data_IF_768159291454
#
_entry.id   IF_768159291454
#
_cell.length_a   1.000
_cell.length_b   1.000
_cell.length_c   1.000
_cell.angle_alpha   90.00
_cell.angle_beta   90.00
_cell.angle_gamma   90.00
#
_symmetry.space_group_name_H-M   'P 1'
#
loop_
_entity.id
_entity.type
_entity.pdbx_description
1 polymer ?
#
# COMPACT_ATOMS: atom_id res chain seq x y z
N UNK A 1 13.79 14.97 20.78
CA UNK A 1 13.28 13.96 19.26
C UNK A 1 12.76 13.08 19.83
N UNK A 2 11.16 13.28 20.08
CA UNK A 2 10.85 11.81 20.79
C UNK A 2 10.74 10.49 19.50
N UNK A 3 10.83 9.57 20.49
CA UNK A 3 10.69 7.93 19.58
C UNK A 3 9.56 8.31 17.85
N UNK A 4 8.83 8.82 18.17
CA UNK A 4 7.58 9.34 16.95
C UNK A 4 8.41 10.29 16.28
N UNK A 5 9.37 11.37 16.58
CA UNK A 5 9.89 11.22 15.28
C UNK A 5 11.09 10.96 14.11
N UNK A 6 11.65 9.55 14.73
CA UNK A 6 12.52 8.81 14.59
C UNK A 6 11.88 8.42 13.76
N UNK A 7 11.00 7.49 14.07
CA UNK A 7 9.75 6.20 13.31
C UNK A 7 9.21 7.10 12.17
N UNK A 8 8.99 8.47 12.29
CA UNK A 8 8.44 8.80 10.79
C UNK A 8 9.39 9.04 9.78
N UNK A 9 11.10 8.88 9.81
CA UNK A 9 12.19 9.22 9.08
C UNK A 9 12.77 7.60 8.94
N UNK A 10 12.41 6.66 9.15
CA UNK A 10 13.13 5.40 8.90
C UNK A 10 11.27 4.51 8.43
N UNK A 11 12.19 3.82 7.15
CA UNK A 11 11.36 2.82 6.45
C UNK A 11 12.05 1.62 6.91
N UNK A 12 10.93 0.89 7.39
CA UNK A 12 11.13 -0.65 7.39
C UNK A 12 10.17 -1.34 6.71
N UNK A 13 11.07 -2.78 6.13
CA UNK A 13 10.30 -4.11 5.45
C UNK A 13 10.69 -5.11 6.13
N UNK A 14 9.17 -5.54 6.72
CA UNK A 14 9.08 -6.98 7.13
C UNK A 14 9.44 -8.05 6.93
N UNK A 15 9.92 -8.77 7.39
CA UNK A 15 10.55 -10.45 6.89
C UNK A 15 8.93 -10.66 6.15
N UNK A 16 7.69 -10.90 7.23
CA UNK A 16 6.58 -11.69 6.32
C UNK A 16 5.62 -10.29 6.37
N UNK A 17 5.26 -9.93 4.85
CA UNK A 17 4.49 -9.67 3.97
C UNK A 17 3.09 -9.41 5.57
N UNK A 18 2.64 -8.37 5.75
CA UNK A 18 1.24 -8.33 6.21
C UNK A 18 0.57 -7.24 5.67
N UNK A 19 -0.72 -7.15 5.39
CA UNK A 19 -2.17 -6.87 4.80
C UNK A 19 -3.03 -6.70 5.56
N UNK A 20 -3.71 -5.42 5.57
CA UNK A 20 -4.92 -4.97 6.46
C UNK A 20 -5.90 -5.50 5.87
N UNK A 21 -7.10 -5.68 6.03
CA UNK A 21 -8.52 -5.56 5.41
C UNK A 21 -8.95 -4.09 4.78
N UNK A 22 -9.40 -3.97 3.90
CA UNK A 22 -9.75 -3.12 3.31
C UNK A 22 -9.05 -2.68 2.03
N UNK A 23 -9.30 -1.41 1.67
CA UNK A 23 -8.73 -1.05 -0.06
C UNK A 23 -7.45 -1.24 0.07
N UNK A 24 -7.30 -1.35 -1.43
CA UNK A 24 -5.63 -1.39 -1.39
C UNK A 24 -4.89 0.19 -1.52
N UNK A 25 -5.57 1.41 -1.84
CA UNK A 25 -5.01 2.42 -1.41
C UNK A 25 -4.98 2.58 0.34
N UNK A 26 -5.85 1.84 1.30
CA UNK A 26 -5.70 2.32 2.68
C UNK A 26 -4.27 1.05 3.27
N UNK A 27 -3.94 0.47 2.34
CA UNK A 27 -2.71 -0.65 3.11
C UNK A 27 -1.36 0.16 2.11
N UNK A 28 -1.66 1.14 1.50
CA UNK A 28 -0.13 1.70 0.92
C UNK A 28 -0.10 3.52 1.33
N UNK A 29 -1.58 3.92 1.96
CA UNK A 29 -1.09 5.30 2.21
C UNK A 29 -2.88 5.61 3.34
N UNK A 30 -2.82 4.96 4.36
CA UNK A 30 -3.42 5.11 5.40
C UNK A 30 -4.09 6.27 6.01
N UNK A 31 -3.27 7.19 5.87
CA UNK A 31 -3.60 8.56 6.21
C UNK A 31 -3.73 9.41 5.25
N UNK A 32 -3.94 8.82 3.92
CA UNK A 32 -4.34 9.30 2.87
C UNK A 32 -3.44 10.78 3.01
N UNK A 33 -2.05 11.06 2.88
CA UNK A 33 -0.83 11.64 2.50
C UNK A 33 -0.73 12.27 1.41
N UNK A 34 -0.86 11.30 0.44
CA UNK A 34 -0.76 11.06 -0.86
C UNK A 34 -1.64 11.27 -1.93
N UNK A 35 -1.86 11.77 -2.75
CA UNK A 35 -2.81 11.79 -3.93
C UNK A 35 -2.71 10.46 -5.06
N UNK A 36 -3.62 9.73 -5.94
CA UNK A 36 -3.61 8.78 -6.60
C UNK A 36 -2.12 8.28 -7.78
N UNK A 37 -2.07 10.16 -8.70
CA UNK A 37 -1.10 9.80 -9.32
C UNK A 37 0.17 9.35 -8.10
N UNK A 38 0.88 10.13 -7.36
CA UNK A 38 2.13 9.14 -6.65
C UNK A 38 1.59 7.94 -6.17
N UNK A 39 0.30 7.66 -5.99
CA UNK A 39 0.75 6.11 -5.38
C UNK A 39 1.24 5.15 -6.94
N UNK A 40 0.55 5.93 -7.89
CA UNK A 40 0.46 4.49 -9.19
C UNK A 40 1.79 4.69 -9.51
N UNK A 41 2.77 6.27 -9.36
CA UNK A 41 4.19 5.96 -9.54
C UNK A 41 4.68 5.48 -8.41
N UNK A 42 4.32 4.95 -7.79
CA UNK A 42 4.96 4.11 -6.66
C UNK A 42 4.93 2.48 -7.13
N UNK A 43 3.67 2.48 -7.24
CA UNK A 43 3.01 0.85 -7.82
C UNK A 43 4.19 0.43 -8.93
N UNK A 44 4.29 1.63 -9.91
CA UNK A 44 5.07 1.52 -11.13
C UNK A 44 6.32 1.31 -11.05
N UNK A 45 6.99 2.11 -10.00
CA UNK A 45 8.59 1.39 -9.45
C UNK A 45 8.71 0.06 -8.87
N UNK A 46 7.38 0.04 -7.92
CA UNK A 46 7.48 -1.45 -7.33
C UNK A 46 7.09 -2.88 -8.08
N UNK A 47 6.54 -2.34 -9.82
CA UNK A 47 6.18 -3.61 -10.96
C UNK A 47 5.05 -4.18 -10.24
N UNK A 48 4.39 -3.15 -9.84
CA UNK A 48 2.98 -3.51 -9.68
C UNK A 48 1.43 -2.84 -10.27
N UNK A 49 1.80 -1.65 -11.10
CA UNK A 49 1.16 -1.16 -11.66
C UNK A 49 -0.08 -1.96 -12.64
N UNK A 50 0.93 -2.62 -13.39
CA UNK A 50 -0.59 -3.39 -14.64
C UNK A 50 -1.37 -4.65 -13.12
N UNK A 51 -0.64 -5.52 -12.39
CA UNK A 51 -1.74 -5.95 -11.94
C UNK A 51 -2.60 -5.25 -11.15
N UNK A 52 -2.82 -3.61 -10.82
CA UNK A 52 -3.85 -3.21 -10.03
C UNK A 52 -4.64 -2.90 -11.27
N UNK A 53 -3.53 -2.37 -12.79
CA UNK A 53 -4.84 -1.90 -13.64
C UNK A 53 -5.68 -3.11 -14.15
N UNK A 54 -5.26 -4.16 -14.07
CA UNK A 54 -5.81 -5.71 -14.12
C UNK A 54 -7.22 -5.72 -13.12
N UNK A 55 -7.43 -5.03 -12.10
CA UNK A 55 -8.42 -5.49 -10.94
C UNK A 55 -9.73 -3.71 -11.81
N UNK A 56 -10.82 -3.97 -12.01
CA UNK A 56 -11.70 -3.45 -12.47
C UNK A 56 -11.81 -2.20 -11.11
N UNK A 57 -11.21 -2.00 -9.82
CA UNK A 57 -11.62 -1.24 -8.86
C UNK A 57 -10.39 -0.78 -8.83
N UNK A 58 -9.07 -0.78 -9.23
CA UNK A 58 -7.82 -0.25 -9.36
C UNK A 58 -7.34 -0.24 -7.75
N UNK A 59 -6.85 1.25 -7.74
CA UNK A 59 -6.55 1.42 -6.03
C UNK A 59 -7.63 0.77 -4.83
N UNK A 60 -9.10 0.88 -5.55
CA UNK A 60 -10.05 0.81 -4.56
C UNK A 60 -10.65 -0.89 -4.86
N UNK A 61 -9.46 -1.47 -4.98
CA UNK A 61 -10.05 -2.96 -4.97
C UNK A 61 -9.50 -3.77 -3.44
N UNK A 62 -10.63 -3.91 -3.25
CA UNK A 62 -11.05 -4.53 -1.79
C UNK A 62 -9.76 -5.42 -1.38
N UNK A 63 -8.79 -5.89 -0.27
CA UNK A 63 -8.10 -6.42 0.21
C UNK A 63 -8.61 -7.27 1.21
N UNK A 64 -8.97 -8.84 1.23
CA UNK A 64 -9.25 -9.24 2.42
C UNK A 64 -7.83 -9.37 3.49
N UNK A 65 -8.54 -9.75 4.79
CA UNK A 65 -7.66 -9.87 5.60
C UNK A 65 -6.02 -10.75 5.33
N UNK A 66 -5.25 -10.26 5.92
CA UNK A 66 -3.71 -11.06 5.32
C UNK A 66 -3.51 -11.23 3.84
N UNK A 67 -4.16 -10.42 2.62
CA UNK A 67 -3.78 -10.46 1.36
C UNK A 67 -4.48 -12.11 0.70
N UNK A 68 -5.32 -13.15 1.36
CA UNK A 68 -5.46 -14.03 0.91
C UNK A 68 -6.22 -13.88 -1.03
N UNK A 69 -6.63 -12.85 -1.52
CA UNK A 69 -7.07 -12.73 -2.77
C UNK A 69 -6.12 -12.29 -3.76
N UNK A 70 -4.42 -11.80 -3.30
CA UNK A 70 -3.96 -11.52 -3.90
C UNK A 70 -2.28 -12.40 -3.95
N UNK A 71 -2.80 -13.35 -2.97
CA UNK A 71 -1.33 -14.40 -2.98
C UNK A 71 -1.08 -15.10 -4.00
#
# INVERSE_FOLDING_TARGET
MGLHELRSRLTIIPQDPVLLSGTLRFNLDPFSNFNDSELWSALEEAHLKQFVESKPDGLSYEISEGGENIR
#
